data_IF_732390182706
#
_entry.id   IF_732390182706
#
_cell.length_a   1.000
_cell.length_b   1.000
_cell.length_c   1.000
_cell.angle_alpha   90.00
_cell.angle_beta   90.00
_cell.angle_gamma   90.00
#
_symmetry.space_group_name_H-M   'P 1'
#
loop_
_entity.id
_entity.type
_entity.pdbx_description
1 polymer ?
#
# COMPACT_ATOMS: atom_id res chain seq x y z
N UNK A 1 27.98 3.25 28.37
CA UNK A 1 27.08 2.05 28.58
C UNK A 1 25.04 1.97 28.02
N UNK A 2 24.89 2.51 29.25
CA UNK A 2 23.24 2.93 29.12
C UNK A 2 23.34 4.23 28.45
N UNK A 3 24.07 5.03 28.50
CA UNK A 3 24.06 6.80 27.56
C UNK A 3 24.27 6.68 26.41
N UNK A 4 24.87 5.40 25.36
CA UNK A 4 25.25 5.35 24.66
C UNK A 4 24.11 4.76 24.15
N UNK A 5 23.57 4.02 24.78
CA UNK A 5 22.18 3.13 23.80
C UNK A 5 20.86 3.87 23.97
N UNK A 6 20.94 4.83 25.14
CA UNK A 6 19.54 5.98 24.93
C UNK A 6 20.04 6.79 23.68
N UNK A 7 21.64 7.64 23.66
CA UNK A 7 21.40 8.25 22.70
C UNK A 7 21.24 8.23 21.35
N UNK A 8 21.99 6.69 21.30
CA UNK A 8 21.57 6.02 20.12
C UNK A 8 20.20 6.10 19.16
N UNK A 9 19.14 5.44 20.34
CA UNK A 9 17.76 5.49 20.26
C UNK A 9 17.10 7.16 19.29
N UNK A 10 17.91 7.65 19.83
CA UNK A 10 17.41 9.08 19.74
C UNK A 10 18.07 9.90 17.93
N UNK A 11 19.13 9.20 17.31
CA UNK A 11 19.45 9.25 16.19
C UNK A 11 18.31 8.23 15.39
N UNK A 12 18.22 7.23 16.13
CA UNK A 12 17.33 5.68 14.88
C UNK A 12 15.80 6.48 14.78
N UNK A 13 15.08 7.04 16.00
CA UNK A 13 13.96 7.13 16.10
C UNK A 13 13.72 8.61 14.77
N UNK A 14 14.85 9.96 14.92
CA UNK A 14 15.19 10.67 13.98
C UNK A 14 15.05 10.66 12.66
N UNK A 15 16.13 9.64 12.36
CA UNK A 15 16.26 8.81 11.39
C UNK A 15 14.81 8.13 10.75
N UNK A 16 14.53 7.54 11.01
CA UNK A 16 13.09 6.63 10.80
C UNK A 16 11.88 7.84 10.11
N UNK A 17 12.03 8.50 11.49
CA UNK A 17 10.51 9.56 11.15
C UNK A 17 10.90 10.77 9.67
N UNK A 18 12.23 11.18 9.40
CA UNK A 18 12.73 11.70 8.21
C UNK A 18 12.78 10.55 7.73
N UNK A 19 12.84 9.57 7.13
CA UNK A 19 12.71 8.47 6.41
C UNK A 19 11.02 8.03 6.18
N UNK A 20 10.42 8.46 6.79
CA UNK A 20 8.72 8.22 7.11
C UNK A 20 8.09 9.49 6.29
N UNK A 21 8.87 10.55 6.86
CA UNK A 21 8.56 11.75 6.17
C UNK A 21 8.51 12.05 4.93
N UNK A 22 9.72 11.72 4.15
CA UNK A 22 10.51 11.82 2.72
C UNK A 22 9.68 10.50 1.69
N UNK A 23 9.11 9.33 2.61
CA UNK A 23 8.64 8.55 1.84
C UNK A 23 6.60 8.93 1.72
N UNK A 24 6.73 9.41 2.39
CA UNK A 24 4.97 9.84 2.63
C UNK A 24 4.64 11.06 1.84
N UNK A 25 6.05 12.50 1.36
CA UNK A 25 5.95 13.23 0.55
C UNK A 25 6.36 12.58 -1.07
N UNK A 26 7.32 12.11 -1.39
CA UNK A 26 8.11 11.23 -2.66
C UNK A 26 7.67 10.70 -2.88
N UNK A 27 6.51 9.44 -2.46
CA UNK A 27 5.43 8.89 -2.74
C UNK A 27 4.21 8.79 -2.95
N UNK A 28 3.81 9.46 -4.37
CA UNK A 28 2.31 9.64 -4.79
C UNK A 28 1.78 8.56 -4.72
N UNK A 29 0.47 8.79 -3.73
CA UNK A 29 -0.60 7.78 -3.57
C UNK A 29 -1.35 8.51 -5.25
N UNK A 30 -1.33 7.55 -6.01
CA UNK A 30 -1.95 7.60 -7.40
C UNK A 30 -3.47 7.14 -6.22
N UNK A 31 -4.64 7.95 -6.33
CA UNK A 31 -5.42 8.29 -6.20
C UNK A 31 -6.38 7.27 -6.21
N UNK A 32 -6.50 6.34 -5.38
CA UNK A 32 -7.65 4.89 -5.39
C UNK A 32 -8.25 5.39 -6.84
N UNK A 33 -8.28 4.93 -7.45
CA UNK A 33 -9.47 4.80 -8.82
C UNK A 33 -10.95 3.89 -8.42
N UNK A 34 -11.72 4.76 -7.90
CA UNK A 34 -12.98 4.89 -7.78
C UNK A 34 -13.54 3.41 -7.44
N UNK A 35 -13.49 2.47 -6.39
CA UNK A 35 -14.69 1.15 -6.28
C UNK A 35 -15.76 1.46 -6.97
N UNK A 36 -16.01 1.74 -8.21
CA UNK A 36 -17.31 2.57 -8.82
C UNK A 36 -18.57 1.38 -8.53
N UNK A 37 -18.40 0.17 -8.26
CA UNK A 37 -19.44 -0.70 -8.04
C UNK A 37 -19.15 -1.86 -6.81
N UNK A 38 -19.91 -2.20 -5.99
CA UNK A 38 -19.87 -2.86 -4.96
C UNK A 38 -21.39 -3.27 -4.65
N UNK A 39 -21.88 -4.61 -5.42
CA UNK A 39 -23.36 -4.73 -4.68
C UNK A 39 -24.42 -4.63 -5.81
N UNK A 40 -23.61 -3.53 -7.18
CA UNK A 40 -24.80 -3.34 -8.19
C UNK A 40 -25.77 -1.78 -7.73
N UNK A 41 -25.36 -1.56 -6.87
CA UNK A 41 -26.11 -0.13 -5.98
C UNK A 41 -25.00 0.86 -6.28
N UNK A 42 -25.75 1.45 -7.30
CA UNK A 42 -25.04 3.12 -7.37
C UNK A 42 -24.91 4.20 -6.34
N UNK A 43 -23.44 4.48 -5.73
CA UNK A 43 -22.99 5.30 -4.62
C UNK A 43 -22.84 6.60 -5.74
N UNK A 44 -23.73 7.70 -5.51
CA UNK A 44 -23.68 8.79 -5.71
C UNK A 44 -22.66 9.30 -5.66
N UNK A 45 -22.12 9.32 -6.74
CA UNK A 45 -20.21 9.97 -7.29
C UNK A 45 -19.95 11.42 -6.22
N UNK A 46 -21.05 12.13 -5.87
CA UNK A 46 -20.71 13.55 -4.77
C UNK A 46 -20.26 13.04 -3.60
N UNK A 47 -20.59 12.29 -2.95
CA UNK A 47 -20.40 11.30 -1.59
C UNK A 47 -19.04 10.40 -1.26
N UNK A 48 -19.10 10.16 -2.41
CA UNK A 48 -17.71 9.08 -2.65
C UNK A 48 -16.39 9.95 -3.22
N UNK A 49 -17.09 11.27 -3.92
CA UNK A 49 -15.58 11.90 -4.02
C UNK A 49 -15.44 12.73 -2.79
N UNK A 50 -16.39 13.07 -2.45
CA UNK A 50 -15.60 13.77 -1.23
C UNK A 50 -15.39 13.15 0.30
N UNK A 51 -15.50 11.97 0.44
CA UNK A 51 -15.37 11.02 1.44
C UNK A 51 -13.86 10.16 0.76
N UNK A 52 -13.33 10.14 -0.45
CA UNK A 52 -12.18 9.97 -1.31
C UNK A 52 -11.33 11.30 -0.86
N UNK A 53 -11.63 12.28 -1.46
CA UNK A 53 -10.90 13.92 -1.80
C UNK A 53 -10.29 14.66 0.04
N UNK A 54 -11.31 14.21 0.93
CA UNK A 54 -10.88 14.87 2.85
C UNK A 54 -10.12 13.42 2.91
N UNK A 55 -10.06 12.68 2.89
CA UNK A 55 -8.93 11.86 3.39
C UNK A 55 -7.73 11.43 2.86
N UNK A 56 -7.50 10.97 1.60
CA UNK A 56 -6.52 10.26 1.06
C UNK A 56 -5.08 11.47 0.90
N UNK A 57 -5.10 12.47 0.67
CA UNK A 57 -3.74 13.53 0.28
C UNK A 57 -3.35 14.25 1.38
N UNK A 58 -4.14 15.17 1.59
CA UNK A 58 -4.00 16.48 2.62
C UNK A 58 -3.57 15.48 4.21
N UNK A 59 -4.32 15.06 4.57
CA UNK A 59 -4.03 13.99 5.75
C UNK A 59 -2.63 13.20 5.80
N UNK A 60 -2.49 12.61 4.83
CA UNK A 60 -0.95 11.98 4.43
C UNK A 60 -0.05 12.81 4.23
N UNK A 61 -0.06 14.12 3.63
CA UNK A 61 0.93 15.25 3.89
C UNK A 61 1.00 15.78 5.11
N UNK A 62 -0.09 16.26 5.64
CA UNK A 62 -0.01 16.39 7.08
C UNK A 62 0.46 15.41 7.92
N UNK A 63 0.40 14.47 8.39
CA UNK A 63 0.94 12.99 9.15
C UNK A 63 2.52 13.12 8.41
N UNK A 64 2.90 12.71 7.16
CA UNK A 64 4.62 13.45 6.58
C UNK A 64 5.19 14.55 7.35
N UNK A 65 4.60 15.27 7.43
CA UNK A 65 5.16 16.61 7.52
C UNK A 65 5.26 16.77 9.30
N UNK A 66 3.61 16.10 10.13
CA UNK A 66 4.22 15.73 11.63
C UNK A 66 4.99 15.32 11.72
N UNK A 67 5.39 13.71 11.22
CA UNK A 67 6.30 13.22 11.26
C UNK A 67 8.13 13.78 11.24
N UNK A 68 8.05 14.96 9.85
CA UNK A 68 9.15 15.54 9.54
C UNK A 68 9.63 16.55 11.22
N UNK A 69 8.52 16.99 11.27
CA UNK A 69 8.91 18.18 12.63
C UNK A 69 9.24 17.25 13.27
N UNK A 70 8.26 15.98 14.00
CA UNK A 70 9.10 15.33 15.37
C UNK A 70 11.06 15.00 15.44
N UNK A 71 11.08 14.44 14.05
CA UNK A 71 12.07 13.66 13.74
C UNK A 71 13.12 15.16 13.77
N UNK A 72 12.99 16.10 12.84
CA UNK A 72 13.87 17.50 12.78
C UNK A 72 14.30 17.84 14.83
N UNK A 73 12.82 18.04 15.03
CA UNK A 73 12.96 18.21 16.61
C UNK A 73 13.91 17.43 17.55
N UNK A 74 14.09 15.95 17.38
CA UNK A 74 14.48 15.35 18.31
C UNK A 74 16.48 15.84 18.01
N UNK A 75 16.31 15.94 16.49
CA UNK A 75 17.74 15.99 16.18
C UNK A 75 18.09 17.51 16.51
N UNK A 76 17.55 18.56 16.72
CA UNK A 76 17.83 19.86 16.70
C UNK A 76 17.73 20.31 18.66
N UNK A 77 16.79 19.39 19.70
CA UNK A 77 16.58 20.06 21.06
C UNK A 77 16.21 18.31 21.82
N UNK A 78 16.61 18.27 23.05
CA UNK A 78 16.55 17.44 24.61
C UNK A 78 15.69 17.60 24.71
N UNK A 79 14.34 18.39 24.65
CA UNK A 79 13.50 18.82 25.30
C UNK A 79 12.64 17.25 25.69
N UNK A 80 12.28 17.08 27.06
CA UNK A 80 11.49 15.76 27.73
C UNK A 80 10.40 16.13 26.69
N UNK A 81 9.56 17.09 26.58
CA UNK A 81 7.98 17.36 25.84
C UNK A 81 8.26 16.21 24.23
N UNK A 82 9.16 16.88 23.67
CA UNK A 82 9.70 16.30 21.84
C UNK A 82 9.55 14.74 22.46
N UNK A 83 10.32 14.19 23.55
CA UNK A 83 10.15 12.96 23.59
C UNK A 83 9.47 12.06 24.56
N UNK A 84 8.36 12.87 24.95
CA UNK A 84 7.06 12.08 25.24
C UNK A 84 6.23 12.20 24.20
N UNK A 85 6.02 13.16 23.32
CA UNK A 85 5.35 12.98 22.22
C UNK A 85 5.60 12.34 20.92
N UNK A 86 6.83 11.63 20.98
CA UNK A 86 7.21 10.81 20.13
C UNK A 86 7.01 9.31 20.53
N UNK A 87 7.07 9.65 22.28
CA UNK A 87 6.81 8.11 23.00
C UNK A 87 5.35 8.02 22.35
N UNK A 88 4.80 8.99 22.45
CA UNK A 88 2.95 8.55 22.44
C UNK A 88 2.70 8.66 21.18
N UNK A 89 3.35 9.19 19.72
CA UNK A 89 3.37 8.61 18.88
C UNK A 89 3.01 7.20 18.13
N UNK A 90 4.48 6.65 18.58
CA UNK A 90 4.92 5.42 18.84
C UNK A 90 4.13 4.32 19.13
N UNK A 91 3.36 4.95 20.74
CA UNK A 91 2.86 3.84 21.28
C UNK A 91 1.28 3.99 20.28
N UNK A 92 0.71 4.94 20.22
CA UNK A 92 -0.23 5.14 19.61
C UNK A 92 -0.54 4.14 18.08
N UNK A 93 0.48 4.30 17.20
CA UNK A 93 0.83 3.86 16.54
C UNK A 93 1.22 2.59 16.50
N UNK A 94 1.14 1.86 17.70
CA UNK A 94 1.54 0.31 18.01
C UNK A 94 0.28 -0.10 17.87
N UNK A 95 -0.45 0.69 19.02
CA UNK A 95 -1.89 -0.09 19.19
C UNK A 95 -2.90 -0.07 17.93
N UNK A 96 -2.87 1.09 16.92
CA UNK A 96 -3.63 1.31 16.13
C UNK A 96 -2.96 -0.39 14.80
N UNK A 97 -1.84 -0.20 14.86
CA UNK A 97 -1.48 -1.34 13.71
C UNK A 97 -2.00 -2.55 14.76
N UNK A 98 -1.96 -2.77 16.28
CA UNK A 98 -2.74 -4.08 16.90
C UNK A 98 -3.85 -4.24 16.78
N UNK A 99 -4.78 -3.12 16.75
CA UNK A 99 -6.14 -3.08 16.53
C UNK A 99 -6.96 -3.42 14.91
N UNK A 100 -5.84 -3.05 13.82
CA UNK A 100 -5.99 -3.03 12.41
C UNK A 100 -5.72 -4.59 12.44
N UNK A 101 -4.76 -5.14 13.06
CA UNK A 101 -4.43 -6.93 12.89
C UNK A 101 -5.43 -7.58 12.93
N UNK A 102 -6.34 -7.08 14.13
CA UNK A 102 -7.52 -8.08 15.32
C UNK A 102 -8.95 -7.75 13.90
N UNK A 103 -8.85 -6.31 13.83
CA UNK A 103 -10.16 -6.22 12.86
C UNK A 103 -10.17 -6.08 11.69
N UNK A 104 -9.68 -6.03 10.94
CA UNK A 104 -9.27 -5.51 9.13
C UNK A 104 -7.33 -6.22 8.69
N UNK A 105 -7.28 -7.55 9.00
CA UNK A 105 -6.13 -8.53 8.88
C UNK A 105 -5.65 -7.73 6.88
N UNK A 106 -6.63 -7.67 6.50
CA UNK A 106 -6.50 -7.23 5.10
C UNK A 106 -5.86 -5.68 4.51
N UNK A 107 -6.21 -4.74 5.33
CA UNK A 107 -5.86 -3.53 5.41
C UNK A 107 -4.08 -3.41 5.26
N UNK A 108 -4.03 -2.32 4.74
CA UNK A 108 -2.24 -2.07 4.50
C UNK A 108 -2.41 -1.39 5.93
N UNK A 109 -1.28 -1.11 6.76
CA UNK A 109 -1.07 -0.04 7.84
C UNK A 109 -0.56 1.02 7.45
N UNK A 110 -0.39 1.92 6.40
CA UNK A 110 -0.35 3.48 6.14
C UNK A 110 0.88 4.14 6.76
N UNK A 111 1.70 3.40 7.34
CA UNK A 111 2.96 3.64 8.33
C UNK A 111 3.92 4.49 7.44
N UNK A 112 3.91 3.94 6.32
CA UNK A 112 5.09 4.33 5.28
C UNK A 112 4.43 5.09 3.71
N UNK A 113 2.68 5.59 3.95
CA UNK A 113 2.31 5.80 2.95
C UNK A 113 1.84 4.53 2.04
N UNK A 114 1.56 4.84 0.69
CA UNK A 114 1.16 3.79 -0.23
C UNK A 114 2.40 2.65 -0.32
N UNK A 115 3.46 2.94 -0.21
CA UNK A 115 4.26 1.46 0.15
C UNK A 115 4.06 0.46 1.25
N UNK A 116 2.76 0.87 1.96
CA UNK A 116 2.74 0.16 2.90
C UNK A 116 1.34 -1.13 2.80
N UNK A 117 1.29 -1.44 1.23
CA UNK A 117 -0.07 -1.92 1.45
C UNK A 117 0.09 -3.69 1.20
N UNK A 118 0.93 -3.87 1.67
CA UNK A 118 1.00 -5.16 2.42
C UNK A 118 0.27 -5.48 3.54
N UNK A 119 -0.03 -6.59 3.81
CA UNK A 119 -1.03 -7.01 4.99
C UNK A 119 -0.62 -6.76 6.27
N UNK A 120 -1.06 -6.04 7.31
CA UNK A 120 -0.58 -6.07 8.64
C UNK A 120 -0.22 -7.81 9.09
N UNK A 121 0.95 -7.74 8.93
CA UNK A 121 1.48 -9.12 9.61
C UNK A 121 2.17 -9.01 10.99
N UNK A 122 2.17 -10.15 12.22
CA UNK A 122 3.12 -10.10 13.19
C UNK A 122 4.33 -9.16 13.69
N UNK A 123 5.06 -9.59 12.13
CA UNK A 123 5.93 -8.45 12.13
C UNK A 123 6.24 -6.99 12.03
N UNK A 124 4.86 -6.85 11.54
CA UNK A 124 4.63 -5.12 11.85
C UNK A 124 4.18 -4.35 12.99
N UNK A 125 3.79 -5.49 13.70
CA UNK A 125 3.53 -5.15 14.95
C UNK A 125 4.73 -4.98 15.97
N UNK A 126 5.54 -6.40 15.83
CA UNK A 126 6.66 -6.58 16.31
C UNK A 126 7.97 -4.98 16.19
N UNK A 127 7.60 -4.98 15.09
CA UNK A 127 8.55 -3.61 13.94
C UNK A 127 7.73 -2.46 15.23
N UNK A 128 6.80 -2.27 15.29
CA UNK A 128 6.28 -1.18 15.96
C UNK A 128 6.18 -1.12 17.32
N UNK A 129 6.52 -2.11 18.14
CA UNK A 129 6.68 -2.57 19.28
C UNK A 129 8.11 -1.65 19.93
N UNK A 130 8.86 -2.62 18.61
CA UNK A 130 10.32 -2.10 18.99
C UNK A 130 10.79 -0.48 18.88
N UNK A 131 10.28 0.00 18.19
CA UNK A 131 9.73 1.37 17.64
C UNK A 131 9.53 2.20 19.34
N UNK A 132 8.20 1.49 19.78
CA UNK A 132 7.60 2.12 21.02
C UNK A 132 8.84 2.07 22.05
N UNK A 133 9.54 0.71 21.71
CA UNK A 133 10.60 0.39 23.19
C UNK A 133 11.85 1.28 23.12
N UNK A 134 11.93 1.86 21.62
CA UNK A 134 13.35 2.52 21.49
C UNK A 134 12.85 4.30 21.75
N UNK A 135 11.62 4.45 21.74
CA UNK A 135 10.84 5.41 22.27
C UNK A 135 11.16 5.85 23.95
N UNK A 136 10.89 4.84 24.20
CA UNK A 136 10.77 5.05 25.56
C UNK A 136 12.57 4.73 26.29
N UNK A 137 12.96 4.25 25.93
CA UNK A 137 14.38 3.98 26.01
C UNK A 137 15.31 5.58 25.45
N UNK A 138 14.61 6.45 24.77
CA UNK A 138 15.29 7.64 24.56
C UNK A 138 14.55 9.02 25.62
N UNK A 139 13.82 8.57 25.95
CA UNK A 139 13.31 9.41 27.53
C UNK A 139 14.42 10.00 28.27
N UNK A 140 15.35 8.82 28.69
CA UNK A 140 16.54 8.81 29.79
C UNK A 140 17.86 9.91 28.66
N UNK A 141 17.80 9.90 27.62
CA UNK A 141 18.95 10.41 26.61
C UNK A 141 19.41 11.73 27.05
N UNK A 142 20.95 12.14 27.86
CA UNK A 142 21.41 13.22 28.08
C UNK A 142 21.27 14.00 26.73
N UNK A 143 21.83 13.62 25.69
CA UNK A 143 21.54 14.52 24.39
C UNK A 143 21.03 14.84 23.07
N UNK A 144 20.97 15.86 22.80
CA UNK A 144 20.20 16.22 21.20
C UNK A 144 20.71 15.21 20.09
N UNK A 145 20.58 14.96 19.36
CA UNK A 145 20.13 14.32 17.87
C UNK A 145 21.52 14.75 17.18
N UNK A 146 21.70 16.01 16.93
CA UNK A 146 22.93 16.68 16.58
C UNK A 146 24.38 16.44 17.46
N UNK A 147 24.23 16.73 18.40
CA UNK A 147 25.38 15.95 19.30
C UNK A 147 25.96 14.76 19.59
N UNK A 148 24.85 14.22 19.64
CA UNK A 148 25.71 12.97 19.07
C UNK A 148 25.95 12.78 17.49
N UNK A 149 25.61 13.22 16.82
CA UNK A 149 26.02 12.72 15.26
C UNK A 149 27.24 13.66 15.22
N UNK A 150 27.59 14.29 15.62
CA UNK A 150 29.13 15.64 15.81
C UNK A 150 29.88 14.56 16.38
N UNK A 151 29.64 14.08 17.75
CA UNK A 151 30.45 13.06 18.67
C UNK A 151 30.21 11.81 18.46
N UNK A 152 30.27 11.21 17.16
CA UNK A 152 30.05 10.03 16.53
C UNK A 152 31.44 9.27 17.14
N UNK A 153 30.91 8.43 18.12
CA UNK A 153 32.08 7.40 18.61
C UNK A 153 31.64 6.29 17.60
N UNK A 154 32.44 5.09 17.85
CA UNK A 154 32.52 4.15 16.93
C UNK A 154 31.52 3.05 17.34
N UNK A 155 32.06 3.05 18.75
CA UNK A 155 30.42 2.54 19.62
C UNK A 155 29.02 2.97 19.04
N UNK A 156 28.65 4.22 19.22
CA UNK A 156 27.25 4.27 18.67
C UNK A 156 27.09 3.66 17.34
N UNK A 157 28.18 4.28 16.44
CA UNK A 157 27.77 4.05 15.24
C UNK A 157 27.67 2.10 14.87
N UNK A 158 28.32 1.64 15.45
CA UNK A 158 28.18 0.09 15.59
C UNK A 158 26.64 -0.23 15.82
N UNK A 159 26.37 0.13 17.04
CA UNK A 159 25.01 0.26 17.62
C UNK A 159 23.67 0.21 16.60
N UNK A 160 24.34 1.79 16.00
CA UNK A 160 22.82 2.09 14.97
C UNK A 160 22.67 1.42 13.82
N UNK A 161 23.99 0.29 13.37
CA UNK A 161 24.64 -0.15 12.47
C UNK A 161 23.47 -1.55 12.94
N UNK A 162 23.64 -2.18 14.09
CA UNK A 162 23.03 -3.49 14.10
C UNK A 162 21.71 -3.15 14.52
N UNK A 163 21.16 -2.00 14.64
CA UNK A 163 19.46 -1.84 14.85
C UNK A 163 19.30 -1.93 13.52
N UNK A 164 19.76 -0.71 12.94
CA UNK A 164 19.34 -0.83 11.32
C UNK A 164 19.21 -2.68 10.41
N UNK A 165 20.18 -2.93 11.01
CA UNK A 165 20.49 -4.61 10.27
C UNK A 165 19.19 -5.09 11.03
N UNK A 166 19.19 -5.00 12.21
CA UNK A 166 17.32 -5.81 12.73
C UNK A 166 16.78 -5.35 12.10
N UNK A 167 16.19 -4.15 11.86
CA UNK A 167 15.13 -3.46 11.92
C UNK A 167 14.84 -4.17 10.13
N UNK A 168 15.81 -3.85 9.16
CA UNK A 168 15.96 -4.59 7.79
C UNK A 168 15.65 -6.20 7.96
N UNK A 169 16.36 -6.75 8.66
CA UNK A 169 15.86 -8.62 8.79
C UNK A 169 14.89 -8.68 8.82
N UNK A 170 14.11 -7.90 10.11
CA UNK A 170 12.44 -7.66 10.39
C UNK A 170 11.51 -7.09 9.30
N UNK A 171 12.58 -6.42 8.14
CA UNK A 171 11.59 -5.62 7.39
C UNK A 171 11.86 -6.12 5.90
N UNK A 172 11.45 -7.54 5.05
CA UNK A 172 11.89 -7.98 4.03
C UNK A 172 11.79 -7.13 2.99
N UNK A 173 10.54 -6.08 3.11
CA UNK A 173 10.47 -5.01 2.30
C UNK A 173 11.17 -3.93 2.08
N UNK A 174 12.19 -3.62 2.61
CA UNK A 174 13.23 -2.78 2.88
C UNK A 174 14.32 -3.59 2.10
N UNK A 175 14.95 -4.73 1.84
CA UNK A 175 15.65 -5.70 1.22
C UNK A 175 15.35 -5.83 -0.09
N UNK A 176 14.02 -5.47 -0.45
CA UNK A 176 13.37 -5.87 -1.92
C UNK A 176 13.73 -4.12 -2.32
N UNK A 177 13.32 -2.94 -1.63
CA UNK A 177 13.38 -1.65 -1.72
C UNK A 177 14.79 -1.02 -2.19
N UNK A 178 16.01 -1.58 -1.16
CA UNK A 178 17.43 -1.68 -1.20
C UNK A 178 18.00 -2.23 -2.30
N UNK A 179 17.16 -3.03 -3.29
CA UNK A 179 17.92 -3.84 -4.53
C UNK A 179 17.45 -3.19 -5.46
N UNK A 180 16.02 -2.23 -5.31
CA UNK A 180 15.25 -1.41 -6.66
C UNK A 180 16.05 -0.11 -6.23
N UNK A 181 16.68 0.72 -5.58
CA UNK A 181 17.32 1.73 -5.06
C UNK A 181 18.58 1.96 -5.58
N UNK A 182 19.05 0.51 -6.02
CA UNK A 182 20.66 0.44 -6.34
C UNK A 182 21.61 0.86 -5.02
N UNK A 183 21.29 1.48 -4.05
CA UNK A 183 22.17 1.75 -2.66
C UNK A 183 23.21 0.42 -2.45
N UNK A 184 22.69 -1.02 -2.59
CA UNK A 184 23.70 -2.21 -2.07
C UNK A 184 24.09 -2.78 -3.57
N UNK A 185 23.33 -2.45 -4.30
CA UNK A 185 23.75 -3.34 -5.65
C UNK A 185 24.23 -2.69 -6.81
N UNK A 186 25.82 -2.02 -6.90
CA UNK A 186 26.33 -2.17 -7.56
C UNK A 186 26.20 -2.01 -8.58
N UNK A 187 25.84 -1.49 -9.99
CA UNK A 187 25.71 -1.24 -11.59
C UNK A 187 24.52 -1.81 -11.80
N UNK A 188 24.51 -0.17 -12.83
CA UNK A 188 23.19 -0.32 -13.58
C UNK A 188 23.13 -1.48 -14.56
N UNK A 189 21.85 -2.45 -14.43
CA UNK A 189 21.61 -2.83 -15.48
C UNK A 189 20.52 -3.06 -15.62
N UNK A 190 19.75 -2.80 -17.23
CA UNK A 190 18.52 -2.34 -17.51
C UNK A 190 17.76 -4.05 -18.01
N UNK A 191 16.53 -3.79 -16.88
CA UNK A 191 15.38 -4.74 -17.05
C UNK A 191 15.58 -6.30 -17.71
N UNK A 192 16.29 -7.10 -16.58
CA UNK A 192 16.21 -8.49 -16.32
C UNK A 192 15.23 -9.30 -16.28
N UNK A 193 15.34 -10.40 -17.12
CA UNK A 193 13.73 -11.40 -17.25
C UNK A 193 13.68 -12.02 -16.10
N UNK A 194 13.30 -11.64 -15.30
CA UNK A 194 13.75 -12.20 -13.69
C UNK A 194 12.76 -12.04 -12.78
N UNK A 195 11.99 -11.63 -12.63
CA UNK A 195 11.17 -10.90 -11.71
C UNK A 195 10.17 -12.03 -11.40
N UNK A 196 9.59 -12.51 -10.43
CA UNK A 196 8.80 -13.42 -9.61
C UNK A 196 7.49 -12.43 -10.17
N UNK A 197 6.32 -12.63 -10.75
CA UNK A 197 5.35 -11.91 -11.65
C UNK A 197 4.39 -12.15 -10.19
N UNK A 198 3.84 -10.31 -10.07
CA UNK A 198 2.96 -9.92 -8.79
C UNK A 198 1.89 -11.43 -8.87
N UNK A 199 1.30 -11.42 -8.21
CA UNK A 199 0.37 -13.08 -7.89
C UNK A 199 -0.88 -12.09 -8.48
N UNK A 200 -1.33 -12.52 -9.20
CA UNK A 200 -2.81 -11.51 -10.25
C UNK A 200 -3.63 -11.23 -8.90
N UNK A 201 -3.76 -11.74 -7.93
CA UNK A 201 -4.72 -11.18 -7.17
C UNK A 201 -4.52 -9.97 -6.32
N UNK A 202 -3.28 -9.72 -6.21
CA UNK A 202 -2.61 -8.77 -5.58
C UNK A 202 -1.87 -7.67 -6.42
N UNK A 203 -2.28 -7.89 -7.91
CA UNK A 203 -1.91 -6.79 -9.16
C UNK A 203 -3.38 -6.01 -8.96
N UNK A 204 -2.72 -4.94 -8.77
CA UNK A 204 -3.85 -3.45 -9.38
C UNK A 204 -3.89 -3.47 -10.41
N UNK A 205 -4.85 -3.84 -11.11
CA UNK A 205 -5.48 -4.30 -12.45
C UNK A 205 -6.51 -2.78 -12.86
N UNK A 206 -5.87 -1.71 -13.46
CA UNK A 206 -7.09 -1.00 -14.07
C UNK A 206 -8.22 -1.27 -14.68
N UNK A 207 -9.25 -0.58 -14.66
CA UNK A 207 -10.65 -0.98 -15.62
C UNK A 207 -10.10 -0.72 -16.92
N UNK A 208 -9.18 0.57 -17.23
CA UNK A 208 -8.94 0.65 -18.72
C UNK A 208 -8.13 -0.51 -19.17
N UNK A 209 -7.20 -1.22 -18.51
CA UNK A 209 -6.53 -2.22 -18.71
C UNK A 209 -7.11 -3.23 -19.04
N UNK A 210 -8.18 -3.33 -18.90
CA UNK A 210 -9.47 -4.35 -18.63
C UNK A 210 -10.20 -4.67 -20.15
N UNK A 211 -10.42 -2.99 -20.32
CA UNK A 211 -11.28 -2.53 -21.57
C UNK A 211 -10.17 -2.61 -22.28
N UNK A 212 -9.18 -2.34 -22.52
CA UNK A 212 -8.12 -1.84 -23.83
C UNK A 212 -7.90 -3.79 -24.16
N UNK A 213 -7.65 -4.84 -23.12
CA UNK A 213 -7.55 -6.20 -23.16
C UNK A 213 -8.19 -6.76 -23.87
N UNK A 214 -9.56 -6.24 -23.38
CA UNK A 214 -10.84 -6.80 -23.76
C UNK A 214 -11.22 -6.69 -25.32
N UNK A 215 -11.14 -5.39 -25.84
CA UNK A 215 -11.44 -4.55 -27.10
C UNK A 215 -9.91 -5.24 -28.08
N UNK A 216 -8.88 -5.36 -27.78
CA UNK A 216 -7.83 -5.95 -28.58
C UNK A 216 -8.13 -7.90 -28.91
N UNK A 217 -8.95 -8.20 -28.30
CA UNK A 217 -9.19 -10.13 -28.33
C UNK A 217 -9.91 -10.37 -29.42
N UNK A 218 -9.77 -11.39 -29.50
CA UNK A 218 -10.94 -12.37 -30.52
C UNK A 218 -12.09 -12.78 -30.43
N UNK A 219 -12.15 -12.89 -28.54
CA UNK A 219 -13.31 -13.04 -28.37
C UNK A 219 -14.18 -12.01 -28.82
N UNK A 220 -13.79 -10.66 -28.80
CA UNK A 220 -14.34 -9.25 -28.41
C UNK A 220 -14.69 -9.00 -29.88
N UNK A 221 -13.68 -9.45 -31.03
CA UNK A 221 -14.09 -9.56 -32.41
C UNK A 221 -15.29 -10.61 -33.14
N UNK A 222 -15.72 -11.62 -31.75
CA UNK A 222 -16.58 -12.53 -32.89
C UNK A 222 -17.87 -12.48 -32.10
N UNK A 223 -18.01 -11.66 -31.05
CA UNK A 223 -19.23 -11.21 -30.40
C UNK A 223 -19.64 -9.61 -30.36
N UNK A 224 -19.00 -8.76 -30.99
CA UNK A 224 -19.31 -7.40 -31.14
C UNK A 224 -20.36 -6.74 -32.20
N UNK A 225 -20.61 -7.24 -32.78
CA UNK A 225 -21.96 -7.56 -33.99
C UNK A 225 -23.64 -7.78 -33.21
N UNK A 226 -22.88 -9.01 -31.88
CA UNK A 226 -24.25 -9.07 -31.11
C UNK A 226 -24.40 -7.96 -30.31
N UNK A 227 -23.47 -7.17 -29.97
CA UNK A 227 -23.63 -6.57 -28.78
C UNK A 227 -24.49 -5.54 -29.04
N UNK A 228 -25.87 -5.23 -28.23
CA UNK A 228 -26.93 -4.18 -28.01
C UNK A 228 -26.20 -2.74 -27.77
N UNK A 229 -25.34 -2.98 -26.68
CA UNK A 229 -25.02 -1.67 -26.16
C UNK A 229 -23.37 -1.29 -26.09
N UNK A 230 -22.98 -0.54 -26.24
CA UNK A 230 -21.22 -0.04 -25.85
C UNK A 230 -21.08 -0.15 -24.25
N UNK A 231 -22.17 0.08 -23.66
CA UNK A 231 -22.46 -0.11 -22.29
C UNK A 231 -22.31 -1.37 -21.25
N UNK A 232 -21.62 -1.91 -20.44
CA UNK A 232 -21.62 -3.12 -19.66
C UNK A 232 -22.97 -3.21 -18.59
N UNK A 233 -23.40 -4.10 -18.50
CA UNK A 233 -24.61 -4.21 -17.15
C UNK A 233 -24.09 -4.61 -16.26
N UNK A 234 -22.98 -5.18 -16.22
CA UNK A 234 -22.00 -5.43 -14.88
C UNK A 234 -20.45 -5.73 -15.19
N UNK A 235 -19.88 -5.44 -13.91
CA UNK A 235 -18.43 -5.55 -13.83
C UNK A 235 -17.84 -5.91 -12.42
N UNK A 236 -17.69 -6.68 -12.71
CA UNK A 236 -16.90 -7.34 -10.94
C UNK A 236 -15.62 -8.31 -11.13
N UNK A 237 -15.02 -8.35 -10.28
CA UNK A 237 -13.48 -9.11 -10.07
C UNK A 237 -13.93 -10.30 -9.29
N UNK A 238 -13.28 -11.67 -9.62
CA UNK A 238 -13.34 -13.11 -9.06
C UNK A 238 -11.64 -13.30 -9.03
N UNK A 239 -11.19 -13.48 -7.93
CA UNK A 239 -9.66 -13.59 -7.99
C UNK A 239 -8.87 -12.96 -8.95
N UNK A 240 -8.10 -13.96 -10.31
CA UNK A 240 -7.75 -13.38 -11.07
C UNK A 240 -8.30 -12.74 -12.38
N UNK A 241 -9.56 -13.41 -12.20
CA UNK A 241 -10.50 -12.72 -13.58
C UNK A 241 -11.42 -11.64 -13.02
N UNK A 242 -11.35 -10.26 -14.04
CA UNK A 242 -12.81 -9.39 -14.53
C UNK A 242 -13.15 -10.06 -15.24
N UNK A 243 -15.14 -9.74 -14.78
CA UNK A 243 -15.90 -10.19 -15.65
C UNK A 243 -16.49 -9.17 -16.07
N UNK A 244 -16.74 -8.99 -17.66
CA UNK A 244 -17.79 -8.05 -17.93
C UNK A 244 -18.91 -8.30 -19.06
N UNK A 245 -20.00 -7.63 -18.48
CA UNK A 245 -20.89 -8.47 -19.44
C UNK A 245 -21.75 -7.43 -19.82
N UNK A 246 -22.16 -7.76 -21.44
CA UNK A 246 -23.22 -6.92 -21.79
C UNK A 246 -24.30 -7.04 -22.84
N UNK A 247 -25.01 -6.70 -22.76
CA UNK A 247 -26.27 -7.02 -23.37
C UNK A 247 -26.19 -7.36 -24.76
N UNK A 248 -26.83 -8.08 -25.47
CA UNK A 248 -26.63 -8.62 -26.61
C UNK A 248 -27.66 -8.98 -27.46
N UNK A 249 -28.19 -9.44 -28.48
CA UNK A 249 -29.08 -10.10 -29.25
C UNK A 249 -28.47 -10.98 -30.67
N UNK A 250 -29.31 -12.60 -30.60
CA UNK A 250 -29.18 -13.54 -31.34
C UNK A 250 -30.31 -13.80 -31.44
N UNK A 251 -30.47 -14.01 -33.21
CA UNK A 251 -31.91 -14.81 -33.36
C UNK A 251 -33.20 -14.07 -33.00
N UNK A 252 -33.14 -12.67 -33.04
CA UNK A 252 -34.08 -11.76 -32.30
C UNK A 252 -34.42 -12.11 -30.58
N UNK A 253 -33.68 -12.85 -29.83
CA UNK A 253 -33.80 -13.41 -28.57
C UNK A 253 -32.56 -11.82 -27.74
N UNK A 254 -33.27 -11.65 -26.64
CA UNK A 254 -32.24 -11.01 -25.69
C UNK A 254 -31.03 -11.73 -25.08
N UNK A 255 -29.97 -12.10 -25.68
CA UNK A 255 -29.17 -12.61 -24.48
C UNK A 255 -27.96 -11.94 -24.21
N UNK A 256 -27.27 -11.97 -23.06
CA UNK A 256 -26.25 -11.61 -22.29
C UNK A 256 -24.67 -12.16 -22.82
N UNK A 257 -23.82 -11.96 -23.13
CA UNK A 257 -22.47 -11.64 -23.53
C UNK A 257 -21.39 -11.65 -22.03
N UNK A 258 -20.60 -12.77 -21.69
CA UNK A 258 -19.80 -12.22 -20.21
C UNK A 258 -18.73 -12.41 -20.70
N UNK A 259 -17.54 -11.93 -21.12
CA UNK A 259 -16.20 -12.27 -20.97
C UNK A 259 -15.32 -12.07 -19.91
N UNK A 260 -14.45 -12.88 -19.20
CA UNK A 260 -13.66 -13.39 -18.77
C UNK A 260 -12.34 -12.73 -18.78
N UNK A 261 -11.58 -11.60 -19.00
CA UNK A 261 -10.59 -10.95 -18.69
C UNK A 261 -9.40 -11.35 -17.73
N UNK A 262 -7.91 -11.59 -18.49
CA UNK A 262 -7.66 -12.14 -17.22
C UNK A 262 -6.78 -11.16 -16.74
N UNK A 263 -6.42 -10.74 -15.43
CA UNK A 263 -5.93 -9.51 -14.39
C UNK A 263 -4.57 -9.82 -14.59
N UNK A 264 -4.20 -11.33 -14.91
CA UNK A 264 -2.59 -11.27 -14.75
C UNK A 264 -1.56 -10.25 -15.41
N UNK A 265 -0.49 -10.19 -15.13
CA UNK A 265 0.48 -9.54 -15.91
C UNK A 265 1.18 -9.54 -16.94
N UNK A 266 0.96 -11.11 -17.39
CA UNK A 266 1.74 -11.87 -18.57
C UNK A 266 0.37 -12.53 -19.24
N UNK A 267 -0.71 -12.55 -18.71
CA UNK A 267 -1.87 -13.43 -19.26
C UNK A 267 -2.78 -12.27 -20.01
N UNK A 268 -3.02 -12.10 -20.95
CA UNK A 268 -4.29 -11.76 -21.59
C UNK A 268 -5.17 -12.47 -22.41
N UNK A 269 -5.69 -13.48 -21.70
CA UNK A 269 -6.50 -14.27 -22.05
C UNK A 269 -7.85 -13.46 -21.76
N UNK A 270 -8.30 -13.57 -22.73
CA UNK A 270 -10.32 -13.33 -22.62
C UNK A 270 -10.84 -15.03 -23.21
N UNK A 271 -11.59 -15.02 -22.86
CA UNK A 271 -12.69 -15.96 -22.58
C UNK A 271 -14.20 -15.28 -22.46
N UNK A 272 -15.15 -16.10 -22.97
CA UNK A 272 -16.69 -15.76 -23.84
C UNK A 272 -17.18 -16.57 -23.38
N UNK A 273 -18.39 -16.33 -22.56
CA UNK A 273 -20.08 -17.22 -22.52
C UNK A 273 -21.12 -16.35 -23.33
N UNK A 274 -22.18 -16.97 -23.93
CA UNK A 274 -23.18 -16.48 -24.28
C UNK A 274 -24.14 -16.89 -23.57
N UNK A 275 -25.02 -16.41 -22.61
CA UNK A 275 -25.99 -16.81 -21.71
C UNK A 275 -27.36 -16.23 -22.18
N UNK A 276 -28.57 -17.22 -22.34
CA UNK A 276 -30.04 -16.77 -22.95
C UNK A 276 -30.27 -15.73 -21.28
N UNK A 277 -31.11 -15.07 -21.49
CA UNK A 277 -31.43 -13.61 -20.64
C UNK A 277 -32.78 -14.47 -19.33
N UNK A 278 -32.95 -15.91 -19.50
CA UNK A 278 -34.07 -16.78 -18.76
C UNK A 278 -33.81 -17.42 -17.32
N UNK A 279 -33.50 -17.39 -16.38
CA UNK A 279 -33.66 -17.66 -14.97
C UNK A 279 -32.97 -17.13 -14.20
N UNK A 280 -32.58 -15.86 -13.69
CA UNK A 280 -32.43 -15.26 -12.97
C UNK A 280 -33.42 -14.89 -12.41
N UNK A 281 -34.92 -15.51 -12.06
CA UNK A 281 -36.47 -15.04 -11.04
C UNK A 281 -36.84 -15.90 -10.53
N UNK A 282 -36.04 -17.38 -10.95
CA UNK A 282 -36.82 -18.77 -10.23
C UNK A 282 -35.84 -18.90 -8.67
N UNK A 283 -35.33 -18.34 -7.85
CA UNK A 283 -35.00 -18.79 -6.53
C UNK A 283 -36.15 -17.64 -5.57
N UNK A 284 -36.97 -17.53 -4.95
CA UNK A 284 -37.97 -17.50 -3.96
C UNK A 284 -39.48 -18.30 -4.15
N UNK A 285 -39.24 -19.51 -3.54
CA UNK A 285 -40.27 -20.19 -3.29
C UNK A 285 -39.65 -20.64 -1.88
#
# INVERSE_FOLDING_TARGET
>A
MVTVFQNTQVLLLAAVLLVACLAKLTIREEASGEPDHVHGVPVPAGLARLTTARGGRRMTVGVGLGEGLLGLALLLTSHLSVRLATTVVFAAATWVVGELRVRRPDAGCGCFGGLSGKKVGRRSVLRALLFTAAAVASLGAPLAGVDVLLDVQAQVGLVLVVELGLFAALSPELSALLRRSGLLGGGGLPHGPGRPATPCERRRSPVEETFATLYDSPAWAEHENLIASAVPLDVWREGCWRFVVFPARLDERDVEIVFAVSTAERDRTVRSAVLTAEAALSSTS
#
